data_IF_123395233205
#
_entry.id   IF_123395233205
#
_cell.length_a   1.000
_cell.length_b   1.000
_cell.length_c   1.000
_cell.angle_alpha   90.00
_cell.angle_beta   90.00
_cell.angle_gamma   90.00
#
_symmetry.space_group_name_H-M   'P 1'
#
loop_
_entity.id
_entity.type
_entity.pdbx_description
1 polymer ?
#
# COMPACT_ATOMS: atom_id res chain seq x y z
N UNK A 1 12.78 -16.45 31.87
CA UNK A 1 12.02 -17.08 31.80
C UNK A 1 11.67 -16.81 30.90
N UNK A 2 11.49 -17.22 30.43
CA UNK A 2 10.92 -17.41 30.14
C UNK A 2 10.55 -17.58 29.87
N UNK A 3 10.28 -17.65 28.91
CA UNK A 3 9.64 -18.22 28.73
C UNK A 3 10.23 -18.67 27.70
N UNK A 4 10.80 -19.24 27.99
CA UNK A 4 11.26 -19.88 26.51
C UNK A 4 10.12 -20.70 26.09
N UNK A 5 9.35 -21.30 26.47
CA UNK A 5 7.80 -21.57 25.97
C UNK A 5 7.16 -20.44 25.23
N UNK A 6 7.68 -18.90 25.68
CA UNK A 6 7.15 -17.88 25.16
C UNK A 6 7.88 -17.57 23.81
N UNK A 7 8.56 -18.16 23.37
CA UNK A 7 9.74 -18.38 22.06
C UNK A 7 9.00 -18.02 21.02
N UNK A 8 7.03 -18.04 21.15
CA UNK A 8 6.52 -18.14 19.79
C UNK A 8 6.44 -16.62 19.84
N UNK A 9 6.54 -15.94 18.33
CA UNK A 9 6.46 -14.53 19.05
C UNK A 9 4.88 -13.77 18.15
N UNK A 10 4.58 -12.70 18.26
CA UNK A 10 3.22 -12.55 18.33
C UNK A 10 2.99 -12.54 16.71
N UNK A 11 2.47 -12.89 15.96
CA UNK A 11 2.46 -12.93 14.86
C UNK A 11 1.03 -11.71 14.23
N UNK A 12 1.07 -10.88 13.23
CA UNK A 12 0.24 -10.09 12.50
C UNK A 12 -0.10 -10.68 11.02
N UNK A 13 -1.36 -9.95 10.93
CA UNK A 13 -1.68 -9.99 9.83
C UNK A 13 -1.57 -8.33 8.87
N UNK A 14 -0.99 -8.01 8.07
CA UNK A 14 -1.35 -6.60 7.38
C UNK A 14 -1.72 -6.71 6.01
N UNK A 15 -2.21 -5.39 6.33
CA UNK A 15 -3.59 -4.96 5.03
C UNK A 15 -2.64 -3.59 4.28
N UNK A 16 -2.95 -3.59 3.28
CA UNK A 16 -2.39 -3.02 2.09
C UNK A 16 -3.59 -2.42 1.80
N UNK A 17 -4.13 -1.27 2.34
CA UNK A 17 -5.23 -0.71 1.44
C UNK A 17 -4.81 0.44 0.25
N UNK A 18 -4.43 0.36 -0.42
CA UNK A 18 -4.59 1.50 -1.68
C UNK A 18 -5.84 2.26 -2.22
N UNK A 19 -6.07 3.12 -1.65
CA UNK A 19 -7.26 3.94 -1.68
C UNK A 19 -6.77 5.40 -3.02
N UNK A 20 -7.51 6.08 -3.45
CA UNK A 20 -7.16 6.81 -4.62
C UNK A 20 -6.57 7.87 -4.28
N UNK A 21 -5.92 8.12 -2.78
CA UNK A 21 -5.74 9.85 -2.72
C UNK A 21 -5.02 9.43 -1.94
N UNK A 22 -4.59 8.36 -0.99
CA UNK A 22 -4.03 8.07 0.34
C UNK A 22 -3.64 5.95 -0.35
N UNK A 23 -2.22 5.92 0.70
CA UNK A 23 -1.72 4.69 0.75
C UNK A 23 -1.80 4.19 2.57
N UNK A 24 -2.34 3.40 2.43
CA UNK A 24 -2.82 2.84 4.26
C UNK A 24 -2.24 1.15 4.11
N UNK A 25 -1.72 1.13 5.94
CA UNK A 25 -1.10 -0.11 5.98
C UNK A 25 -1.95 -0.29 7.87
N UNK A 26 -2.31 -1.29 7.28
CA UNK A 26 -3.03 -1.59 9.01
C UNK A 26 -2.36 -3.03 9.17
N UNK A 27 -1.90 -3.24 10.77
CA UNK A 27 -1.31 -4.63 11.52
C UNK A 27 -2.54 -4.94 12.52
N UNK A 28 -3.23 -6.03 12.02
CA UNK A 28 -4.35 -6.85 12.76
C UNK A 28 -3.63 -7.72 13.47
N UNK A 29 -3.95 -8.18 14.99
CA UNK A 29 -3.79 -9.39 15.69
C UNK A 29 -4.31 -10.53 14.82
N UNK A 30 -4.32 -11.99 15.97
CA UNK A 30 -5.01 -12.68 15.34
C UNK A 30 -6.54 -12.88 15.77
N UNK A 31 -6.87 -11.87 16.75
CA UNK A 31 -7.92 -11.80 17.21
C UNK A 31 -8.62 -10.67 16.04
N UNK A 32 -8.08 -10.26 15.36
CA UNK A 32 -9.05 -8.96 14.71
C UNK A 32 -8.61 -7.38 15.17
N UNK A 33 -8.00 -7.21 16.07
CA UNK A 33 -7.65 -6.05 16.51
C UNK A 33 -6.75 -5.59 15.73
N UNK A 34 -6.95 -3.87 15.59
CA UNK A 34 -6.04 -3.17 15.14
C UNK A 34 -4.89 -3.12 15.99
N UNK A 35 -4.18 -3.27 15.65
CA UNK A 35 -2.64 -3.06 17.26
C UNK A 35 -1.71 -1.96 16.17
N UNK A 36 -1.85 -1.98 14.74
CA UNK A 36 -0.61 0.22 14.15
C UNK A 36 -1.79 0.21 13.10
N UNK A 37 -1.29 1.08 12.53
CA UNK A 37 -2.04 1.49 11.44
C UNK A 37 -1.56 3.01 11.11
N UNK A 38 -0.93 3.12 9.47
CA UNK A 38 -0.33 3.89 8.63
C UNK A 38 -0.69 4.40 7.62
N UNK A 39 -0.48 5.79 7.61
CA UNK A 39 -1.62 6.17 6.61
C UNK A 39 -0.49 7.71 5.53
N UNK A 40 -0.39 7.67 4.20
CA UNK A 40 0.24 8.65 3.67
C UNK A 40 -0.79 9.05 2.27
N UNK A 41 -0.70 10.15 2.43
CA UNK A 41 -1.40 10.71 0.83
C UNK A 41 -0.33 11.02 -0.34
N UNK A 42 -0.87 10.52 -1.43
CA UNK A 42 -0.15 10.82 -2.68
C UNK A 42 -0.42 11.87 -3.33
N UNK A 43 0.22 12.19 -4.36
CA UNK A 43 -0.09 13.71 -5.60
C UNK A 43 -0.78 13.05 -6.36
N UNK A 44 -1.64 14.28 -6.52
CA UNK A 44 -3.19 14.10 -7.78
C UNK A 44 -2.37 14.98 -8.83
N UNK A 45 -2.62 14.48 -10.06
CA UNK A 45 -1.97 15.31 -11.15
C UNK A 45 -2.98 15.73 -12.10
N UNK A 46 -3.03 16.49 -12.15
CA UNK A 46 -4.41 16.86 -13.10
C UNK A 46 -4.08 18.12 -14.21
N UNK A 47 -3.46 16.75 -15.71
CA UNK A 47 -3.32 17.32 -16.20
C UNK A 47 -4.23 18.64 -17.53
N UNK A 48 -5.41 17.98 -17.37
CA UNK A 48 -6.63 18.93 -17.70
C UNK A 48 -7.73 18.55 -16.88
N UNK A 49 -8.90 19.17 -17.22
CA UNK A 49 -9.82 19.73 -16.58
C UNK A 49 -10.78 17.95 -16.71
N UNK A 50 -10.87 17.62 -15.38
CA UNK A 50 -11.77 16.29 -15.34
C UNK A 50 -10.70 14.85 -15.12
N UNK A 51 -9.50 15.43 -15.53
CA UNK A 51 -8.35 14.14 -15.70
C UNK A 51 -7.68 14.12 -14.37
N UNK A 52 -7.33 12.67 -13.77
CA UNK A 52 -6.46 12.95 -12.61
C UNK A 52 -5.55 11.63 -13.10
N UNK A 53 -4.67 11.97 -12.57
CA UNK A 53 -3.67 11.28 -12.91
C UNK A 53 -2.43 11.04 -11.60
N UNK A 54 -1.90 9.75 -11.62
CA UNK A 54 -0.82 9.51 -10.43
C UNK A 54 0.51 9.35 -10.76
N UNK A 55 1.40 9.67 -10.13
CA UNK A 55 2.88 8.89 -10.57
C UNK A 55 2.88 7.43 -9.58
N UNK A 56 2.70 6.58 -10.34
CA UNK A 56 3.27 5.21 -9.96
C UNK A 56 4.03 4.69 -9.17
N UNK A 57 5.42 5.67 -8.97
CA UNK A 57 6.37 4.82 -8.38
C UNK A 57 6.20 5.77 -6.96
N UNK A 58 5.50 7.01 -6.89
CA UNK A 58 5.24 7.72 -5.34
C UNK A 58 3.70 6.58 -5.25
N UNK A 59 2.76 6.04 -5.55
CA UNK A 59 2.26 5.29 -5.35
C UNK A 59 2.94 4.12 -4.56
N UNK A 60 3.93 3.66 -4.98
CA UNK A 60 5.05 2.64 -4.43
C UNK A 60 5.66 2.78 -2.99
N UNK A 61 5.94 3.87 -3.43
CA UNK A 61 7.21 4.82 -1.98
C UNK A 61 6.42 4.56 -0.72
N UNK A 62 4.85 5.32 -1.26
CA UNK A 62 4.14 5.56 -0.05
C UNK A 62 3.53 4.79 0.44
N UNK A 63 3.40 3.22 -0.64
CA UNK A 63 2.69 2.13 0.34
C UNK A 63 4.05 1.31 1.26
N UNK A 64 4.64 1.27 0.28
CA UNK A 64 6.31 0.91 1.45
C UNK A 64 6.03 1.72 2.68
N UNK A 65 6.39 2.78 2.36
CA UNK A 65 6.59 3.65 3.58
C UNK A 65 5.51 3.37 4.46
N UNK A 66 4.47 3.46 4.62
CA UNK A 66 3.47 2.97 5.10
C UNK A 66 3.43 1.56 6.03
N UNK A 67 3.96 0.24 5.27
CA UNK A 67 3.84 -0.63 5.88
C UNK A 67 5.33 -0.85 6.66
N UNK A 68 6.14 0.02 6.39
CA UNK A 68 7.53 -0.18 7.59
C UNK A 68 7.08 0.75 8.62
N UNK A 69 6.21 1.88 8.16
CA UNK A 69 5.83 2.76 9.52
C UNK A 69 4.92 2.22 10.52
N UNK A 70 3.81 1.01 9.61
CA UNK A 70 2.70 0.50 10.85
C UNK A 70 4.05 -0.61 11.55
N UNK A 71 4.77 -1.39 11.11
CA UNK A 71 6.05 -1.96 12.05
C UNK A 71 6.71 -1.65 13.00
N UNK A 72 7.02 -0.43 12.50
CA UNK A 72 7.89 0.41 13.53
C UNK A 72 7.56 0.88 14.78
N UNK A 73 6.44 1.08 14.49
CA UNK A 73 5.15 1.42 15.93
C UNK A 73 4.93 0.75 16.55
N UNK A 74 4.94 -1.16 16.04
CA UNK A 74 5.42 -1.85 17.17
C UNK A 74 6.21 -2.57 17.41
N UNK A 75 7.80 -2.43 16.89
CA UNK A 75 8.54 -2.99 16.92
C UNK A 75 8.98 -4.44 16.39
N UNK A 76 8.24 -4.47 15.22
CA UNK A 76 7.98 -6.00 15.45
C UNK A 76 9.33 -6.01 13.60
N UNK A 77 9.21 -7.05 13.18
CA UNK A 77 10.14 -8.05 11.91
C UNK A 77 8.99 -8.55 11.10
N UNK A 78 10.06 -8.20 9.83
CA UNK A 78 8.99 -9.18 8.52
C UNK A 78 8.66 -10.39 9.39
N UNK A 79 9.11 -11.38 9.56
CA UNK A 79 9.21 -12.30 10.15
C UNK A 79 7.65 -13.03 10.93
N UNK A 80 7.32 -11.53 11.98
CA UNK A 80 6.08 -11.40 12.37
C UNK A 80 4.59 -11.53 11.37
N UNK A 81 5.05 -10.75 10.30
CA UNK A 81 3.97 -10.70 9.76
C UNK A 81 3.72 -12.16 8.33
N UNK A 82 2.29 -13.02 9.16
CA UNK A 82 2.17 -14.18 8.54
C UNK A 82 1.08 -14.02 7.44
N UNK A 83 0.86 -12.76 6.88
CA UNK A 83 -0.23 -12.63 5.37
C UNK A 83 -0.30 -11.82 5.53
N UNK A 84 -0.52 -11.08 3.84
CA UNK A 84 -0.96 -9.76 3.78
C UNK A 84 -1.97 -9.93 2.74
N UNK A 85 -2.78 -9.30 3.10
CA UNK A 85 -4.18 -8.55 2.10
C UNK A 85 -3.90 -7.30 1.49
N UNK A 86 -4.36 -7.26 0.51
CA UNK A 86 -4.69 -5.99 -0.44
C UNK A 86 -6.07 -5.73 -1.20
N UNK A 87 -5.90 -4.41 -0.80
CA UNK A 87 -7.31 -3.76 -1.76
C UNK A 87 -6.42 -3.26 -2.32
N UNK A 88 -7.05 -3.25 -4.25
CA UNK A 88 -6.56 -2.48 -5.08
C UNK A 88 -7.21 -1.01 -4.85
N UNK A 89 -6.90 0.19 -5.81
CA UNK A 89 -6.74 1.36 -6.30
C UNK A 89 -7.95 1.42 -7.48
N UNK A 90 -9.00 1.31 -7.28
CA UNK A 90 -10.13 0.83 -8.31
C UNK A 90 -10.21 1.93 -9.82
N UNK A 91 -10.37 1.23 -10.59
CA UNK A 91 -10.56 2.77 -12.29
C UNK A 91 -9.08 2.61 -12.54
N UNK A 92 -8.35 2.43 -12.35
CA UNK A 92 -7.08 2.82 -12.02
C UNK A 92 -6.64 1.92 -13.79
N UNK A 93 -5.58 2.43 -14.33
CA UNK A 93 -4.75 1.89 -15.87
C UNK A 93 -3.40 2.04 -15.09
N UNK A 94 -2.21 1.26 -15.48
CA UNK A 94 -1.34 1.43 -15.37
C UNK A 94 -0.57 0.63 -16.55
N UNK A 95 0.44 1.21 -17.74
CA UNK A 95 1.41 0.49 -18.41
C UNK A 95 2.72 0.72 -18.36
N UNK A 96 3.29 -0.63 -18.14
CA UNK A 96 4.95 -0.51 -17.57
C UNK A 96 5.33 -1.20 -19.05
N UNK A 97 6.74 -0.59 -18.84
CA UNK A 97 7.52 -1.82 -20.04
C UNK A 97 7.93 -2.67 -19.10
N UNK A 98 8.05 -4.61 -20.01
CA UNK A 98 8.00 -5.55 -19.76
C UNK A 98 9.36 -5.75 -19.17
N UNK A 99 10.13 -4.89 -19.70
CA UNK A 99 11.76 -5.48 -20.13
C UNK A 99 12.63 -4.56 -18.69
N UNK A 100 12.11 -3.50 -18.30
CA UNK A 100 12.50 -3.07 -17.35
C UNK A 100 11.48 -2.62 -16.22
N UNK A 101 10.31 -2.88 -16.12
CA UNK A 101 9.97 -2.38 -15.10
C UNK A 101 9.21 -1.33 -15.09
N UNK A 102 9.73 -0.29 -15.27
CA UNK A 102 9.91 1.00 -15.52
C UNK A 102 7.85 1.71 -15.90
N UNK A 103 7.00 2.50 -15.50
CA UNK A 103 6.20 2.62 -15.91
C UNK A 103 6.30 3.48 -17.11
N UNK A 104 5.52 3.54 -17.95
CA UNK A 104 5.80 4.47 -19.46
C UNK A 104 5.25 5.69 -19.55
N UNK A 105 4.35 5.70 -18.20
CA UNK A 105 3.50 7.04 -18.34
C UNK A 105 3.03 6.80 -17.08
N UNK A 106 2.01 8.09 -16.17
CA UNK A 106 1.45 8.16 -15.11
C UNK A 106 0.52 7.22 -15.15
N UNK A 107 0.04 6.83 -14.02
CA UNK A 107 -1.95 5.97 -13.91
C UNK A 107 -2.58 6.90 -14.27
N UNK A 108 -3.41 6.31 -15.23
CA UNK A 108 -4.79 7.10 -15.14
C UNK A 108 -5.92 6.88 -14.48
N UNK A 109 -6.39 7.35 -13.72
CA UNK A 109 -7.68 7.48 -12.52
C UNK A 109 -9.32 7.68 -13.26
N UNK A 110 -9.74 6.93 -12.97
CA UNK A 110 -11.16 7.42 -12.86
C UNK A 110 -11.67 7.08 -14.50
N UNK A 111 -12.25 8.72 -15.35
CA UNK A 111 -13.10 8.38 -16.59
C UNK A 111 -12.06 8.91 -17.46
N UNK A 112 -10.70 9.08 -16.52
CA UNK A 112 -9.22 9.50 -17.53
C UNK A 112 -8.80 8.12 -17.79
N UNK A 113 -9.03 7.02 -17.31
CA UNK A 113 -8.63 5.64 -17.96
C UNK A 113 -9.20 5.29 -18.75
N UNK A 114 -10.75 6.01 -19.33
CA UNK A 114 -11.41 5.59 -20.56
C UNK A 114 -10.92 6.84 -21.51
N UNK A 115 -9.91 6.74 -22.41
CA UNK A 115 -9.70 7.84 -23.25
C UNK A 115 -10.18 7.65 -24.45
N UNK A 116 -11.43 9.04 -24.95
CA UNK A 116 -11.87 8.74 -26.34
C UNK A 116 -10.58 8.82 -27.17
N UNK A 117 -10.80 7.67 -28.33
CA UNK A 117 -10.04 7.66 -29.51
C UNK A 117 -10.15 8.42 -30.23
#
# INVERSE_FOLDING_TARGET
MGDTHNTQKKTYIMALDQGTTSSRCILFDKQGNICSMAQKEFTQIYPQPGWVEHNPMEIWSSQLGVAIESMAVLGITDDQIEAIGITNQRETTIIWDKNTGEPVYNLLYGSAAVLPI
#
